data_IF_042890229706
#
_entry.id   IF_042890229706
#
_cell.length_a   1.000
_cell.length_b   1.000
_cell.length_c   1.000
_cell.angle_alpha   90.00
_cell.angle_beta   90.00
_cell.angle_gamma   90.00
#
_symmetry.space_group_name_H-M   'P 1'
#
loop_
_entity.id
_entity.type
_entity.pdbx_description
1 polymer ?
#
# COMPACT_ATOMS: atom_id res chain seq x y z
N UNK A 1 -37.08 51.38 8.16
CA UNK A 1 -37.73 50.71 7.17
C UNK A 1 -37.29 49.53 7.40
N UNK A 2 -38.00 48.37 8.04
CA UNK A 2 -38.43 46.91 7.90
C UNK A 2 -39.11 46.30 7.00
N UNK A 3 -38.72 45.36 6.17
CA UNK A 3 -39.52 44.94 5.55
C UNK A 3 -39.28 43.87 5.49
N UNK A 4 -40.34 42.86 5.96
CA UNK A 4 -40.83 41.43 6.44
C UNK A 4 -41.32 40.42 5.38
N UNK A 5 -40.65 39.69 5.15
CA UNK A 5 -40.79 38.40 3.83
C UNK A 5 -42.38 37.48 4.44
N UNK A 6 -42.79 37.07 3.71
CA UNK A 6 -44.14 36.18 4.09
C UNK A 6 -43.35 34.88 4.20
N UNK A 7 -43.73 33.86 4.73
CA UNK A 7 -43.98 32.43 4.63
C UNK A 7 -44.54 31.64 3.73
N UNK A 8 -43.93 30.37 2.82
CA UNK A 8 -44.88 29.49 2.07
C UNK A 8 -46.07 29.00 2.58
N UNK A 9 -46.76 28.66 2.11
CA UNK A 9 -47.66 27.78 2.38
C UNK A 9 -47.68 26.27 2.21
N UNK A 10 -48.27 25.66 3.03
CA UNK A 10 -48.34 24.04 3.80
C UNK A 10 -48.91 23.24 2.67
N UNK A 11 -48.43 21.76 2.39
CA UNK A 11 -49.07 21.15 1.44
C UNK A 11 -50.60 20.27 1.70
N UNK A 12 -51.74 20.20 1.21
CA UNK A 12 -52.72 19.74 1.53
C UNK A 12 -52.61 17.72 1.68
N UNK A 13 -52.82 17.26 2.29
CA UNK A 13 -53.04 16.04 2.76
C UNK A 13 -54.50 15.19 1.49
N UNK A 14 -53.53 14.22 0.77
CA UNK A 14 -55.01 13.19 0.15
C UNK A 14 -54.83 12.22 0.35
N UNK A 15 -55.70 11.70 1.02
CA UNK A 15 -56.20 10.06 1.59
C UNK A 15 -56.87 9.47 0.03
N UNK A 16 -55.96 8.29 -0.61
CA UNK A 16 -57.05 7.12 -1.42
C UNK A 16 -56.78 6.54 -0.94
N UNK A 17 -57.74 5.21 -0.59
CA UNK A 17 -57.43 4.17 0.06
C UNK A 17 -57.98 3.14 -1.07
N UNK A 18 -57.27 1.97 -1.39
CA UNK A 18 -57.55 0.74 -2.38
C UNK A 18 -57.53 -0.38 -1.65
N UNK A 19 -57.95 -1.50 -1.67
CA UNK A 19 -58.15 -2.49 -1.43
C UNK A 19 -57.52 -3.51 -1.85
N UNK A 20 -57.22 -5.32 -1.90
CA UNK A 20 -56.29 -5.93 -1.94
C UNK A 20 -56.70 -6.97 -3.18
N UNK A 21 -55.81 -7.31 -4.21
CA UNK A 21 -56.60 -8.52 -4.86
C UNK A 21 -54.96 -9.51 -4.25
N UNK A 22 -55.65 -11.02 -4.16
CA UNK A 22 -54.91 -11.86 -4.61
C UNK A 22 -54.31 -12.23 -5.81
N UNK A 23 -53.04 -12.40 -5.66
CA UNK A 23 -52.70 -13.69 -6.25
C UNK A 23 -51.86 -14.65 -5.55
N UNK A 24 -52.45 -15.99 -5.37
CA UNK A 24 -50.90 -16.84 -5.01
C UNK A 24 -50.36 -17.61 -6.12
N UNK A 25 -48.83 -18.22 -5.81
CA UNK A 25 -48.49 -18.85 -6.67
C UNK A 25 -47.67 -18.55 -7.80
N UNK A 26 -46.58 -18.32 -7.38
CA UNK A 26 -45.30 -18.51 -8.14
C UNK A 26 -43.82 -18.50 -7.17
N UNK A 27 -43.97 -19.38 -6.24
CA UNK A 27 -42.60 -19.84 -5.34
C UNK A 27 -41.76 -20.80 -6.13
N UNK A 28 -40.72 -20.76 -6.26
CA UNK A 28 -39.86 -21.64 -6.34
C UNK A 28 -38.58 -21.92 -7.77
N UNK A 29 -38.34 -21.30 -8.05
CA UNK A 29 -36.64 -21.38 -8.81
C UNK A 29 -35.54 -20.23 -8.76
N UNK A 30 -35.56 -19.08 -7.95
CA UNK A 30 -34.82 -18.56 -7.99
C UNK A 30 -33.47 -18.26 -6.61
N UNK A 31 -33.71 -19.22 -6.09
CA UNK A 31 -32.88 -19.27 -4.72
C UNK A 31 -31.72 -20.55 -4.60
N UNK A 32 -31.84 -21.12 -5.47
CA UNK A 32 -30.78 -22.13 -6.09
C UNK A 32 -30.10 -22.08 -7.08
N UNK A 33 -29.93 -20.56 -8.05
CA UNK A 33 -28.88 -20.01 -8.75
C UNK A 33 -28.05 -18.64 -8.18
N UNK A 34 -28.49 -18.50 -6.86
CA UNK A 34 -27.94 -16.99 -6.14
C UNK A 34 -27.21 -18.03 -5.20
N UNK A 35 -27.14 -18.73 -5.06
CA UNK A 35 -26.38 -19.90 -3.47
C UNK A 35 -25.57 -20.31 -4.73
N UNK A 36 -25.20 -20.50 -6.00
CA UNK A 36 -24.08 -21.35 -6.64
C UNK A 36 -23.41 -20.01 -7.24
N UNK A 37 -24.02 -18.64 -7.43
CA UNK A 37 -22.91 -17.74 -7.68
C UNK A 37 -21.80 -17.17 -6.70
N UNK A 38 -22.69 -17.19 -5.05
CA UNK A 38 -21.57 -16.72 -4.38
C UNK A 38 -20.27 -17.63 -3.91
N UNK A 39 -20.27 -18.89 -4.51
CA UNK A 39 -19.90 -19.78 -3.77
C UNK A 39 -17.91 -20.04 -5.13
N UNK A 40 -18.23 -18.93 -5.44
CA UNK A 40 -16.83 -19.15 -6.62
C UNK A 40 -15.79 -17.61 -6.25
N UNK A 41 -16.13 -16.96 -5.63
CA UNK A 41 -15.12 -16.14 -4.96
C UNK A 41 -14.55 -15.75 -3.76
N UNK A 42 -14.57 -16.80 -3.01
CA UNK A 42 -13.59 -17.01 -1.57
C UNK A 42 -12.50 -17.36 -1.95
N UNK A 43 -11.01 -16.60 -3.17
CA UNK A 43 -9.88 -16.54 -2.79
C UNK A 43 -9.57 -17.12 -1.15
N UNK A 44 -9.15 -18.09 -0.89
CA UNK A 44 -8.71 -18.53 0.72
C UNK A 44 -7.63 -17.71 0.80
N UNK A 45 -7.93 -16.66 2.06
CA UNK A 45 -6.71 -15.33 2.54
C UNK A 45 -5.93 -16.42 3.30
N UNK A 46 -4.84 -16.54 2.63
CA UNK A 46 -3.39 -17.38 3.08
C UNK A 46 -3.46 -16.92 4.43
N UNK A 47 -3.55 -17.51 5.52
CA UNK A 47 -3.20 -17.72 7.14
C UNK A 47 -1.69 -16.92 6.72
N UNK A 48 -1.72 -15.83 7.60
CA UNK A 48 -0.01 -15.00 7.86
C UNK A 48 0.38 -15.29 9.55
N UNK A 49 1.59 -15.80 9.16
CA UNK A 49 2.48 -16.05 10.55
C UNK A 49 2.61 -14.06 10.57
N UNK A 50 2.87 -13.34 11.82
CA UNK A 50 3.86 -12.66 11.62
C UNK A 50 4.93 -13.13 12.78
N UNK A 51 6.32 -12.73 12.00
CA UNK A 51 7.26 -13.41 12.97
C UNK A 51 8.41 -12.42 12.56
N UNK A 52 9.24 -12.68 14.33
CA UNK A 52 10.38 -11.69 13.99
C UNK A 52 11.60 -12.41 13.09
N UNK A 53 12.30 -11.62 12.72
CA UNK A 53 13.48 -12.14 11.69
C UNK A 53 14.78 -11.29 12.66
N UNK A 54 15.72 -11.83 12.49
CA UNK A 54 17.09 -11.42 13.46
C UNK A 54 18.13 -10.57 11.70
N UNK A 55 18.20 -9.52 12.06
CA UNK A 55 19.01 -9.02 10.69
C UNK A 55 20.33 -8.50 11.60
N UNK A 56 20.95 -8.65 10.71
CA UNK A 56 22.83 -9.28 11.19
C UNK A 56 23.03 -7.19 11.33
N UNK A 57 23.46 -6.94 12.82
CA UNK A 57 23.91 -5.07 12.73
C UNK A 57 22.51 -4.46 12.97
N UNK A 58 21.22 -4.97 13.22
CA UNK A 58 19.93 -4.15 13.21
C UNK A 58 19.43 -5.14 14.23
N UNK A 59 18.33 -4.14 14.50
CA UNK A 59 17.41 -4.88 15.27
C UNK A 59 16.37 -5.64 14.52
N UNK A 60 15.69 -6.52 15.28
CA UNK A 60 15.22 -7.67 14.69
C UNK A 60 14.02 -7.09 13.94
N UNK A 61 13.60 -7.11 12.67
CA UNK A 61 12.48 -6.96 11.65
C UNK A 61 11.44 -7.77 11.90
N UNK A 62 10.47 -7.19 11.75
CA UNK A 62 9.16 -8.05 11.85
C UNK A 62 8.40 -8.39 10.04
N UNK A 63 8.51 -9.94 10.13
CA UNK A 63 7.86 -10.26 8.39
C UNK A 63 6.66 -11.00 8.91
N UNK A 64 5.99 -10.91 7.58
CA UNK A 64 4.67 -11.24 7.70
C UNK A 64 4.53 -12.22 6.62
N UNK A 65 4.50 -13.66 7.24
CA UNK A 65 4.98 -14.68 6.30
C UNK A 65 3.61 -15.45 5.85
N UNK A 66 3.17 -15.34 5.04
CA UNK A 66 2.06 -16.85 4.28
C UNK A 66 2.14 -17.61 4.77
N UNK A 67 0.95 -18.56 4.72
CA UNK A 67 1.39 -20.33 4.93
C UNK A 67 1.10 -20.60 3.57
N UNK A 68 1.83 -21.81 3.50
CA UNK A 68 1.72 -22.33 2.02
C UNK A 68 2.80 -22.30 1.33
N UNK A 69 3.39 -23.04 0.12
CA UNK A 69 4.54 -23.54 -0.66
C UNK A 69 4.85 -22.67 -2.11
N UNK A 70 3.94 -22.15 -1.76
CA UNK A 70 4.11 -21.01 -3.59
C UNK A 70 5.07 -19.97 -3.50
N UNK A 71 5.82 -19.70 -4.47
CA UNK A 71 6.58 -18.62 -4.53
C UNK A 71 6.48 -17.33 -4.32
N UNK A 72 6.35 -16.74 -3.36
CA UNK A 72 5.72 -15.54 -3.02
C UNK A 72 7.35 -14.23 -3.27
N UNK A 73 6.57 -13.47 -3.34
CA UNK A 73 7.48 -11.96 -4.12
C UNK A 73 7.49 -11.04 -2.38
N UNK A 74 8.87 -10.71 -2.42
CA UNK A 74 9.40 -10.08 -1.35
C UNK A 74 8.55 -8.53 -1.29
N UNK A 75 7.99 -8.05 -0.62
CA UNK A 75 7.70 -6.60 -0.81
C UNK A 75 8.41 -6.12 0.92
N UNK A 76 9.37 -5.18 1.04
CA UNK A 76 9.88 -4.57 2.19
C UNK A 76 9.02 -2.97 2.02
N UNK A 77 8.71 -3.29 3.45
CA UNK A 77 7.55 -2.24 3.90
C UNK A 77 8.40 -1.19 5.16
N UNK A 78 8.96 0.47 4.53
CA UNK A 78 9.46 1.42 5.27
C UNK A 78 8.33 2.37 5.97
N UNK A 79 8.19 2.33 7.62
CA UNK A 79 7.26 3.09 7.64
C UNK A 79 7.51 4.62 7.75
N UNK A 80 6.54 5.30 8.30
CA UNK A 80 6.90 7.02 8.94
C UNK A 80 7.93 7.02 10.13
N UNK A 81 7.93 8.21 10.21
CA UNK A 81 8.82 8.40 12.03
C UNK A 81 7.58 8.65 12.81
N UNK A 82 7.94 7.56 13.90
CA UNK A 82 6.96 7.19 14.86
C UNK A 82 5.75 6.33 14.13
N UNK A 83 6.70 5.48 13.49
CA UNK A 83 5.52 4.30 12.96
C UNK A 83 6.02 3.01 13.72
N UNK A 84 4.89 2.02 13.58
CA UNK A 84 5.22 0.93 14.28
C UNK A 84 5.34 -0.45 13.32
N UNK A 85 6.57 -1.11 13.08
CA UNK A 85 6.81 -2.15 12.03
C UNK A 85 5.83 -2.87 12.20
N UNK A 86 5.33 -3.47 13.00
CA UNK A 86 4.79 -4.67 13.18
C UNK A 86 3.21 -4.44 12.48
N UNK A 87 2.64 -3.28 13.14
CA UNK A 87 1.37 -2.62 12.34
C UNK A 87 1.63 -2.34 10.79
N UNK A 88 2.54 -1.88 10.28
CA UNK A 88 3.22 -1.44 8.92
C UNK A 88 3.16 -3.09 8.45
N UNK A 89 3.30 -4.05 8.50
CA UNK A 89 4.14 -5.52 8.58
C UNK A 89 2.32 -6.03 8.27
N UNK A 90 1.64 -5.88 9.37
CA UNK A 90 0.22 -6.64 9.15
C UNK A 90 -0.84 -6.15 8.19
N UNK A 91 -0.26 -4.65 8.27
CA UNK A 91 -1.37 -3.82 7.18
C UNK A 91 -0.98 -4.12 5.95
N UNK A 92 0.37 -4.60 5.53
CA UNK A 92 0.97 -5.19 3.86
C UNK A 92 0.11 -6.69 3.95
N UNK A 93 0.34 -7.26 4.91
CA UNK A 93 -0.24 -8.54 4.74
C UNK A 93 -1.37 -8.61 4.24
N UNK A 94 -2.39 -7.92 4.65
CA UNK A 94 -3.77 -7.88 4.68
C UNK A 94 -3.92 -7.56 3.26
N UNK A 95 -3.19 -6.30 2.64
CA UNK A 95 -3.45 -5.55 1.20
C UNK A 95 -2.92 -6.49 0.47
N UNK A 96 -1.90 -7.46 0.95
CA UNK A 96 -1.35 -8.43 -0.24
C UNK A 96 -2.24 -10.01 0.08
N UNK A 97 -3.39 -9.83 1.00
CA UNK A 97 -3.74 -10.66 0.74
C UNK A 97 -3.12 -12.27 1.22
N UNK A 98 -2.51 -12.07 1.69
CA UNK A 98 -1.46 -13.32 1.88
C UNK A 98 -0.78 -14.25 0.48
N UNK A 99 -0.47 -13.31 -0.83
CA UNK A 99 0.03 -13.44 -1.93
C UNK A 99 1.92 -12.69 -1.85
N UNK A 100 2.10 -12.18 -0.93
CA UNK A 100 3.48 -11.65 -0.94
C UNK A 100 4.07 -11.93 0.44
N UNK A 101 5.61 -12.23 0.33
CA UNK A 101 6.17 -12.12 1.94
C UNK A 101 5.91 -10.52 2.08
N UNK A 102 6.12 -10.19 3.28
CA UNK A 102 6.64 -8.68 3.56
C UNK A 102 7.30 -8.77 4.96
N UNK A 103 8.46 -8.07 4.78
CA UNK A 103 9.64 -7.53 5.34
C UNK A 103 9.48 -6.22 5.59
N UNK A 104 9.56 -5.52 7.00
CA UNK A 104 9.79 -4.16 7.82
C UNK A 104 10.46 -4.07 8.59
N UNK A 105 11.68 -3.07 7.79
CA UNK A 105 12.96 -2.44 8.73
C UNK A 105 12.18 -2.06 9.99
N UNK A 106 12.91 -2.22 11.04
CA UNK A 106 12.33 -1.35 12.64
C UNK A 106 13.09 -0.40 12.34
N UNK A 107 14.18 -0.10 12.09
CA UNK A 107 15.06 1.50 12.53
C UNK A 107 15.18 1.50 13.70
N UNK A 108 14.67 2.65 14.72
CA UNK A 108 15.60 2.62 15.93
C UNK A 108 14.35 3.73 16.76
N UNK A 109 14.10 3.39 18.18
CA UNK A 109 12.94 3.16 18.92
C UNK A 109 13.41 4.76 19.34
N UNK A 110 12.08 5.92 18.94
CA UNK A 110 12.21 7.20 19.36
C UNK A 110 12.06 7.51 21.20
N UNK A 111 12.20 6.78 21.86
CA UNK A 111 12.37 7.08 23.07
C UNK A 111 12.86 5.12 23.70
N UNK A 112 13.98 5.31 24.48
CA UNK A 112 14.54 4.07 25.12
C UNK A 112 13.39 3.45 26.01
N UNK A 113 12.95 4.56 27.28
CA UNK A 113 11.72 4.24 27.99
C UNK A 113 10.37 3.54 27.65
N UNK A 114 10.00 4.42 26.67
CA UNK A 114 8.63 4.13 25.72
C UNK A 114 9.19 3.39 24.42
N UNK A 115 8.95 2.42 23.96
CA UNK A 115 9.40 2.29 22.49
C UNK A 115 8.51 2.04 21.91
N UNK A 116 7.37 3.12 22.07
CA UNK A 116 6.50 3.05 20.72
C UNK A 116 6.52 4.28 19.86
N UNK A 117 6.56 3.84 18.71
CA UNK A 117 7.08 4.49 17.62
C UNK A 117 8.52 4.09 17.01
N UNK A 118 8.82 4.20 15.93
CA UNK A 118 10.69 4.02 15.46
C UNK A 118 10.38 5.28 13.95
N UNK A 119 12.04 5.11 14.08
CA UNK A 119 12.20 5.93 13.19
C UNK A 119 13.81 5.86 12.50
N UNK A 120 14.13 6.51 11.01
CA UNK A 120 15.45 6.05 10.49
C UNK A 120 15.87 7.21 10.42
N UNK A 121 17.32 7.25 11.04
CA UNK A 121 18.13 8.59 11.52
C UNK A 121 18.85 9.23 10.28
N UNK A 122 18.68 7.98 9.21
CA UNK A 122 19.08 9.36 7.89
C UNK A 122 18.80 8.04 6.75
N UNK A 123 18.68 8.39 5.65
CA UNK A 123 18.78 7.43 4.37
C UNK A 123 19.81 6.37 4.27
N UNK A 124 21.01 6.72 4.56
CA UNK A 124 22.16 5.48 4.66
C UNK A 124 21.88 3.98 5.68
N UNK A 125 21.45 4.81 6.75
CA UNK A 125 21.23 3.67 7.78
C UNK A 125 19.42 2.97 7.55
N UNK A 126 18.70 3.58 6.97
CA UNK A 126 17.71 2.47 5.63
C UNK A 126 17.85 1.69 5.10
N UNK A 127 18.63 2.43 4.51
CA UNK A 127 19.34 1.67 2.90
C UNK A 127 20.59 0.39 3.61
N UNK A 128 21.22 0.97 4.66
CA UNK A 128 22.19 -0.71 5.11
C UNK A 128 20.90 -1.87 6.11
N UNK A 129 20.14 -0.98 6.25
CA UNK A 129 18.94 -1.95 7.07
C UNK A 129 17.98 -2.63 6.10
N UNK A 130 17.66 -2.26 5.19
CA UNK A 130 16.83 -2.67 4.40
C UNK A 130 17.40 -3.78 3.05
N UNK A 131 18.72 -3.58 2.70
CA UNK A 131 19.71 -4.68 2.43
C UNK A 131 19.98 -5.74 2.76
N UNK A 132 20.50 -5.54 4.41
CA UNK A 132 20.55 -6.60 5.43
C UNK A 132 19.42 -7.33 5.78
N UNK A 133 18.14 -6.83 5.66
CA UNK A 133 16.60 -7.33 5.93
C UNK A 133 16.15 -8.21 4.64
N UNK A 134 16.85 -7.55 3.64
CA UNK A 134 16.68 -8.52 2.24
C UNK A 134 17.36 -9.73 2.34
N UNK A 135 18.62 -9.58 2.33
CA UNK A 135 19.53 -10.87 2.50
C UNK A 135 19.53 -11.83 3.55
N UNK A 136 18.80 -11.60 4.67
CA UNK A 136 18.02 -12.63 5.80
C UNK A 136 16.93 -12.90 5.57
N UNK A 137 15.94 -12.45 4.94
CA UNK A 137 14.59 -13.05 4.12
C UNK A 137 15.28 -13.74 3.29
N UNK A 138 16.20 -13.35 2.23
CA UNK A 138 16.51 -14.44 1.54
C UNK A 138 16.88 -15.99 1.72
N UNK A 139 18.06 -15.49 2.58
CA UNK A 139 18.52 -16.62 3.34
C UNK A 139 17.70 -17.52 4.23
N UNK A 140 16.65 -16.80 4.89
CA UNK A 140 15.46 -17.83 5.42
C UNK A 140 14.60 -18.72 4.40
N UNK A 141 14.22 -17.78 3.53
CA UNK A 141 13.24 -18.33 2.96
C UNK A 141 13.21 -18.37 1.48
N UNK A 142 14.53 -18.55 0.78
CA UNK A 142 14.80 -18.84 -0.41
C UNK A 142 13.98 -19.64 -1.17
N UNK A 143 13.25 -20.97 -0.99
CA UNK A 143 12.73 -22.18 -1.72
C UNK A 143 11.48 -21.28 -1.84
N UNK A 144 11.26 -20.23 -0.97
CA UNK A 144 9.41 -19.90 -0.98
C UNK A 144 9.63 -18.04 -1.46
N UNK A 145 10.44 -18.05 -2.36
CA UNK A 145 10.67 -16.32 -2.86
C UNK A 145 10.89 -16.74 -4.17
N UNK A 146 10.26 -15.84 -5.07
CA UNK A 146 10.71 -15.59 -6.70
C UNK A 146 12.08 -14.86 -6.73
N UNK A 147 12.95 -14.85 -7.76
CA UNK A 147 14.08 -14.34 -7.71
C UNK A 147 14.37 -13.00 -8.87
N UNK A 148 13.21 -12.62 -8.59
CA UNK A 148 12.61 -11.15 -9.62
C UNK A 148 13.05 -9.78 -9.19
N UNK A 149 13.53 -9.79 -8.18
CA UNK A 149 13.74 -8.59 -7.17
C UNK A 149 12.38 -8.41 -6.14
N UNK A 150 12.47 -7.83 -5.21
CA UNK A 150 11.78 -6.69 -4.64
C UNK A 150 10.94 -6.01 -5.11
N UNK A 151 9.14 -5.83 -3.72
CA UNK A 151 9.02 -4.47 -4.01
C UNK A 151 9.26 -3.55 -3.05
N UNK A 152 9.76 -2.41 -3.13
CA UNK A 152 9.79 -1.21 -1.93
C UNK A 152 8.37 -0.40 -1.85
N UNK A 153 7.85 -0.69 -0.83
CA UNK A 153 6.98 0.29 -0.29
C UNK A 153 7.52 1.18 0.86
N UNK A 154 7.42 2.39 0.99
CA UNK A 154 7.58 3.80 1.90
C UNK A 154 6.39 4.35 2.34
N UNK A 155 6.36 5.02 3.45
CA UNK A 155 5.63 5.64 3.87
C UNK A 155 6.44 6.71 4.34
N UNK A 156 5.85 7.97 4.46
CA UNK A 156 6.16 9.65 4.55
C UNK A 156 7.96 9.31 4.39
N UNK A 157 8.65 9.06 5.99
CA UNK A 157 9.96 8.99 6.30
C UNK A 157 10.69 7.62 5.37
N UNK A 158 9.86 6.62 5.71
CA UNK A 158 10.17 5.51 4.61
C UNK A 158 9.84 5.52 3.17
N UNK A 159 9.46 6.55 2.58
CA UNK A 159 9.08 6.67 1.33
C UNK A 159 10.33 7.81 0.66
N UNK A 160 10.14 9.12 1.24
CA UNK A 160 11.37 10.12 1.03
C UNK A 160 12.93 9.45 1.30
N UNK A 161 13.43 8.73 1.92
CA UNK A 161 14.49 8.53 2.30
C UNK A 161 14.59 6.94 1.51
N UNK A 162 13.57 6.15 1.20
CA UNK A 162 13.47 5.39 0.07
C UNK A 162 14.31 5.85 -1.31
N UNK A 163 13.66 6.99 -1.61
CA UNK A 163 14.00 7.33 -2.74
C UNK A 163 15.40 8.37 -3.44
N UNK A 164 15.93 8.72 -1.77
CA UNK A 164 17.52 8.78 -2.36
C UNK A 164 18.40 7.84 -2.05
N UNK A 165 18.01 6.63 -1.92
CA UNK A 165 19.05 5.32 -2.41
C UNK A 165 18.49 4.51 -3.26
N UNK A 166 17.34 4.25 -3.38
CA UNK A 166 16.87 3.16 -4.67
C UNK A 166 17.25 3.52 -6.07
N UNK A 167 17.20 4.75 -6.31
CA UNK A 167 18.06 4.71 -8.28
C UNK A 167 19.45 4.22 -8.20
N UNK A 168 20.26 3.99 -7.17
CA UNK A 168 21.04 2.91 -7.26
C UNK A 168 20.71 1.34 -6.85
N UNK A 169 19.82 1.49 -6.75
CA UNK A 169 19.24 -0.64 -6.04
C UNK A 169 17.96 -1.07 -7.14
N UNK A 170 18.21 -0.11 -7.79
CA UNK A 170 16.60 -0.49 -8.61
C UNK A 170 17.00 -2.41 -9.60
N UNK A 171 18.23 -2.84 -9.45
CA UNK A 171 18.23 -4.40 -9.67
C UNK A 171 17.77 -5.22 -8.40
N UNK A 172 17.66 -4.61 -7.57
CA UNK A 172 16.76 -5.16 -6.46
C UNK A 172 15.55 -4.94 -6.02
N UNK A 173 15.40 -3.88 -6.33
CA UNK A 173 13.73 -2.89 -5.99
C UNK A 173 13.47 -2.41 -7.63
N UNK A 174 12.99 -3.44 -8.39
CA UNK A 174 12.15 -2.90 -10.26
C UNK A 174 11.05 -2.18 -9.48
N UNK A 175 10.38 -1.94 -8.42
CA UNK A 175 8.82 -1.83 -8.79
C UNK A 175 8.80 -0.82 -7.34
N UNK A 176 8.66 0.46 -7.20
CA UNK A 176 8.12 0.71 -5.52
C UNK A 176 6.80 1.67 -5.52
N UNK A 177 6.37 1.99 -3.93
CA UNK A 177 4.89 2.15 -4.19
C UNK A 177 5.39 3.37 -2.70
N UNK A 178 5.49 4.38 -3.37
CA UNK A 178 5.72 5.82 -2.10
C UNK A 178 4.28 6.69 -1.72
N UNK A 179 4.23 6.53 -0.17
CA UNK A 179 3.33 7.62 -0.21
C UNK A 179 3.22 8.20 0.61
N UNK A 180 2.92 9.36 0.34
CA UNK A 180 2.86 10.49 1.42
C UNK A 180 4.36 11.26 1.58
N UNK A 181 5.19 10.41 0.25
CA UNK A 181 6.47 11.20 0.29
C UNK A 181 7.53 10.72 -0.68
N UNK A 182 8.55 10.54 -0.91
CA UNK A 182 9.48 10.27 -2.18
C UNK A 182 9.35 10.84 -3.41
N UNK A 183 8.86 12.13 -3.50
CA UNK A 183 8.74 13.02 -4.61
C UNK A 183 9.99 13.74 -4.80
N UNK A 184 10.45 14.82 -3.78
CA UNK A 184 11.41 15.70 -3.93
C UNK A 184 12.84 15.19 -4.88
N UNK A 185 12.88 14.22 -4.71
CA UNK A 185 14.54 13.76 -5.07
C UNK A 185 14.74 12.70 -6.81
N UNK A 186 13.73 12.59 -7.28
CA UNK A 186 14.07 12.70 -8.70
C UNK A 186 14.23 13.44 -9.52
N UNK A 187 15.54 13.61 -9.75
CA UNK A 187 16.17 14.38 -11.33
C UNK A 187 16.43 13.37 -12.15
N UNK A 188 16.65 14.09 -13.43
CA UNK A 188 16.64 13.42 -14.25
C UNK A 188 17.78 12.35 -14.44
N UNK A 189 18.89 12.79 -14.01
CA UNK A 189 20.44 11.53 -13.14
C UNK A 189 19.51 10.47 -12.63
N UNK A 190 18.79 10.91 -11.52
CA UNK A 190 18.53 9.71 -10.56
C UNK A 190 17.41 9.21 -11.00
N UNK A 191 16.43 9.44 -11.95
CA UNK A 191 15.56 8.72 -12.54
C UNK A 191 16.19 7.83 -14.17
N UNK A 192 16.97 8.27 -14.78
CA UNK A 192 17.42 7.78 -15.40
C UNK A 192 18.77 6.78 -14.89
N UNK A 193 19.10 7.04 -13.49
CA UNK A 193 19.46 5.56 -12.97
C UNK A 193 18.89 4.83 -12.32
N UNK A 194 18.17 4.48 -12.04
CA UNK A 194 17.10 3.79 -11.89
C UNK A 194 16.77 3.27 -13.02
N UNK A 195 16.01 3.40 -13.66
CA UNK A 195 15.32 2.97 -15.39
C UNK A 195 16.86 1.93 -15.55
N UNK A 196 17.81 2.79 -16.14
CA UNK A 196 18.59 1.73 -16.28
C UNK A 196 19.62 0.34 -15.75
N UNK A 197 19.39 0.92 -14.31
CA UNK A 197 19.37 -0.34 -13.23
C UNK A 197 18.85 -1.30 -12.88
N UNK A 198 17.55 -1.86 -13.86
CA UNK A 198 16.39 -2.61 -13.63
C UNK A 198 14.97 -1.82 -12.89
N UNK A 199 15.10 -0.40 -13.13
CA UNK A 199 13.90 0.00 -12.19
C UNK A 199 12.65 0.24 -13.68
N UNK A 200 11.72 -0.18 -12.62
CA UNK A 200 10.65 -0.13 -14.06
C UNK A 200 9.35 0.63 -13.75
N UNK A 201 8.88 0.32 -12.58
CA UNK A 201 7.41 1.38 -12.27
C UNK A 201 7.80 1.48 -10.94
N UNK A 202 7.07 2.69 -10.93
CA UNK A 202 6.84 3.86 -9.27
C UNK A 202 5.57 4.53 -9.51
N UNK A 203 4.63 3.91 -8.40
CA UNK A 203 3.30 3.90 -7.84
C UNK A 203 3.56 5.35 -6.54
N UNK A 204 2.70 6.57 -6.83
CA UNK A 204 2.72 7.55 -5.87
C UNK A 204 1.18 7.87 -4.88
N UNK A 205 1.23 7.38 -4.22
CA UNK A 205 -0.09 7.56 -3.53
C UNK A 205 -0.31 9.17 -2.48
N UNK A 206 -0.73 10.31 -3.15
CA UNK A 206 -0.70 11.11 -2.14
C UNK A 206 -2.16 11.30 -1.16
N UNK A 207 -2.56 11.63 -0.17
CA UNK A 207 -3.76 11.93 0.25
C UNK A 207 -3.91 13.77 1.07
N UNK A 208 -2.33 14.24 0.77
CA UNK A 208 -2.71 15.71 1.04
C UNK A 208 -2.17 16.37 -0.30
N UNK A 209 -2.86 17.85 -0.08
CA UNK A 209 -2.51 18.57 -1.80
C UNK A 209 -0.95 19.08 -1.42
N UNK A 210 -0.44 18.63 -1.00
CA UNK A 210 1.26 19.33 -0.84
C UNK A 210 1.96 17.87 -1.29
N UNK A 211 1.80 16.45 -1.52
CA UNK A 211 2.42 15.33 -1.65
C UNK A 211 1.53 15.78 -3.27
N UNK A 212 0.38 15.72 -3.62
CA UNK A 212 0.16 15.49 -4.92
C UNK A 212 0.72 16.59 -5.95
N UNK A 213 0.92 18.05 -5.40
CA UNK A 213 1.62 18.97 -6.10
C UNK A 213 3.32 18.51 -6.72
N UNK A 214 3.93 18.26 -5.65
CA UNK A 214 5.32 17.84 -5.73
C UNK A 214 5.54 16.76 -6.79
N UNK A 215 4.25 15.77 -6.74
CA UNK A 215 4.86 14.44 -7.27
C UNK A 215 4.48 14.60 -8.74
N UNK A 216 3.60 15.62 -9.11
CA UNK A 216 3.42 16.13 -10.69
C UNK A 216 5.31 16.06 -11.40
N UNK A 217 5.45 16.94 -10.64
CA UNK A 217 7.07 16.87 -11.35
C UNK A 217 7.69 15.67 -11.11
N UNK A 218 7.93 14.86 -10.30
CA UNK A 218 8.42 13.91 -10.19
C UNK A 218 8.30 12.57 -11.22
N UNK A 219 6.86 12.95 -11.24
CA UNK A 219 6.20 11.32 -12.12
C UNK A 219 7.26 11.89 -13.52
N UNK A 220 7.11 13.10 -13.83
CA UNK A 220 6.97 13.82 -15.64
C UNK A 220 8.76 13.28 -15.65
N UNK A 221 9.69 13.71 -14.83
CA UNK A 221 10.75 12.96 -14.65
C UNK A 221 11.12 11.52 -15.27
N UNK A 222 10.68 10.86 -14.02
CA UNK A 222 10.49 9.56 -14.27
C UNK A 222 10.00 9.04 -15.82
N UNK A 223 9.05 9.35 -16.03
CA UNK A 223 8.28 8.73 -17.11
C UNK A 223 9.30 9.71 -18.27
N UNK A 224 9.80 10.58 -18.35
CA UNK A 224 10.90 11.14 -19.21
C UNK A 224 12.33 9.94 -19.51
N UNK A 225 12.41 9.40 -18.23
CA UNK A 225 13.66 8.64 -18.36
C UNK A 225 13.01 7.19 -18.77
N UNK A 226 11.38 6.40 -19.20
CA UNK A 226 11.14 5.34 -19.73
C UNK A 226 10.54 4.68 -18.63
N UNK A 227 10.76 4.85 -16.88
CA UNK A 227 10.12 4.38 -16.07
C UNK A 227 8.46 4.33 -15.98
N UNK A 228 7.53 3.24 -15.91
CA UNK A 228 6.00 3.81 -15.80
C UNK A 228 6.05 4.02 -14.58
N UNK A 229 5.05 5.46 -14.48
CA UNK A 229 4.88 5.83 -13.11
C UNK A 229 3.04 6.13 -13.20
N UNK A 230 2.66 5.80 -12.04
CA UNK A 230 1.04 5.49 -11.71
C UNK A 230 1.01 7.29 -10.48
N UNK A 231 -0.23 7.64 -10.44
CA UNK A 231 0.01 8.73 -9.73
C UNK A 231 -1.43 8.60 -8.47
N UNK A 232 -2.02 8.62 -7.53
CA UNK A 232 -3.26 8.50 -7.29
C UNK A 232 -3.31 9.83 -6.17
N UNK A 233 -4.07 10.54 -6.25
CA UNK A 233 -4.51 11.52 -5.48
C UNK A 233 -5.87 10.76 -4.52
N UNK A 234 -5.72 11.06 -3.19
CA UNK A 234 -6.71 10.85 -2.43
C UNK A 234 -7.10 12.31 -1.57
N UNK A 235 -8.17 13.09 -2.29
CA UNK A 235 -8.51 14.41 -1.80
C UNK A 235 -9.27 14.61 -0.54
N UNK A 236 -8.45 14.75 0.54
CA UNK A 236 -8.78 15.01 1.71
C UNK A 236 -8.74 13.56 2.99
N UNK A 237 -7.81 12.72 1.65
CA UNK A 237 -7.12 11.40 3.42
C UNK A 237 -5.92 11.64 3.81
N UNK A 238 -5.34 13.04 3.71
CA UNK A 238 -4.52 13.74 4.88
C UNK A 238 -3.10 12.87 4.77
N UNK A 239 -2.25 12.94 5.49
CA UNK A 239 -0.84 12.50 5.65
C UNK A 239 -0.91 11.08 6.40
N UNK A 240 -1.10 9.86 6.04
CA UNK A 240 -1.78 8.66 6.20
C UNK A 240 -1.90 7.84 5.07
N UNK A 241 -1.26 6.55 5.64
CA UNK A 241 -1.19 5.11 4.92
C UNK A 241 -2.63 4.49 4.86
N UNK A 242 -3.83 4.72 5.85
CA UNK A 242 -5.05 3.82 6.35
C UNK A 242 -5.74 5.18 6.12
N UNK A 243 -7.63 4.58 6.29
CA UNK A 243 -8.53 4.75 5.77
C UNK A 243 -8.80 5.10 4.44
N UNK A 244 -8.94 6.33 3.74
CA UNK A 244 -9.36 6.47 2.36
C UNK A 244 -8.36 6.03 1.50
N UNK A 245 -7.14 6.44 1.97
CA UNK A 245 -5.48 6.58 1.59
C UNK A 245 -5.57 4.73 1.42
N UNK A 246 -4.97 4.24 2.64
CA UNK A 246 -5.00 2.71 2.60
C UNK A 246 -5.92 1.82 1.52
N UNK A 247 -7.17 1.86 1.30
CA UNK A 247 -8.40 1.86 0.55
C UNK A 247 -8.31 1.85 -1.23
N UNK A 248 -7.38 3.06 -1.45
CA UNK A 248 -6.46 3.63 -2.38
C UNK A 248 -5.34 2.33 -3.13
N UNK A 249 -4.56 2.43 -1.66
CA UNK A 249 -3.10 1.32 -1.83
C UNK A 249 -3.83 0.01 -1.98
N UNK A 250 -5.16 -0.63 -1.50
CA UNK A 250 -5.55 -2.01 -1.38
C UNK A 250 -5.63 -1.97 -2.93
N UNK A 251 -6.74 -1.09 -3.50
CA UNK A 251 -6.77 -0.97 -5.11
C UNK A 251 -6.26 -1.25 -5.34
N UNK A 252 -4.84 -1.04 -5.58
CA UNK A 252 -3.86 -0.73 -6.43
C UNK A 252 -2.55 -2.02 -6.26
N UNK A 253 -2.55 -2.04 -5.06
CA UNK A 253 -1.53 -3.36 -4.89
C UNK A 253 -1.48 -4.71 -5.87
N UNK A 254 -2.60 -4.49 -6.84
CA UNK A 254 -2.28 -6.12 -7.87
C UNK A 254 -1.16 -5.11 -8.89
N UNK A 255 -1.64 -4.05 -9.28
CA UNK A 255 -0.55 -3.01 -9.93
C UNK A 255 1.09 -3.07 -9.89
N UNK A 256 1.15 -2.64 -8.41
CA UNK A 256 2.47 -3.34 -7.92
C UNK A 256 3.12 -4.60 -7.92
N UNK A 257 2.47 -5.43 -7.26
CA UNK A 257 2.82 -7.56 -7.49
C UNK A 257 2.54 -8.21 -8.71
N UNK A 258 1.92 -7.02 -10.15
CA UNK A 258 1.61 -7.98 -10.86
C UNK A 258 2.97 -8.03 -11.62
N UNK A 259 3.12 -9.21 -12.35
CA UNK A 259 4.59 -9.61 -13.10
C UNK A 259 3.88 -9.35 -14.77
N UNK A 260 4.81 -8.72 -14.95
CA UNK A 260 4.98 -9.01 -16.57
C UNK A 260 5.41 -10.69 -16.66
N UNK A 261 4.38 -11.19 -17.28
CA UNK A 261 5.05 -12.83 -17.60
C UNK A 261 5.81 -12.75 -18.77
#
# INVERSE_FOLDING_TARGET
MTTTRPAPPEPESVTAAAEPASAESLLDHSEEEESEAQAGEQATENEIDLVSLPVPGFQAATLAVPRGDAPFRLVVAAHGAGGDPDATCSSWARRTRGRALIACPRGRAMSELEPHGFYYPDHHALEAEVLALVAASETRYAPRLVNDGAVYSGFSQGATMGALFLPARAARFSVLVLTEGGYGEWTRRTAQRFRTTGGERVLFVCGTRHCAASVAKSARVLESAGVTVRTETVSGGGHTDRGPVGERLDALVDWALSWQR
#
